data_IF_591165459686
#
_entry.id   IF_591165459686
#
_cell.length_a   1.000
_cell.length_b   1.000
_cell.length_c   1.000
_cell.angle_alpha   90.00
_cell.angle_beta   90.00
_cell.angle_gamma   90.00
#
_symmetry.space_group_name_H-M   'P 1'
#
loop_
_entity.id
_entity.type
_entity.pdbx_description
1 polymer ?
#
# COMPACT_ATOMS: atom_id res chain seq x y z
N UNK A 1 13.07 6.02 -14.28
CA UNK A 1 11.98 5.36 -14.22
C UNK A 1 12.25 4.46 -12.54
N UNK A 2 11.34 4.32 -11.84
CA UNK A 2 11.23 3.75 -10.25
C UNK A 2 11.02 2.81 -10.18
N UNK A 3 10.00 2.06 -10.73
CA UNK A 3 9.45 0.45 -10.73
C UNK A 3 9.63 0.40 -12.13
N UNK A 4 9.25 -1.19 -12.41
CA UNK A 4 8.75 -1.59 -13.60
C UNK A 4 7.92 -2.51 -13.19
N UNK A 5 6.78 -2.73 -13.95
CA UNK A 5 5.76 -3.77 -13.97
C UNK A 5 5.21 -4.07 -15.41
N UNK A 6 4.39 -4.98 -15.58
CA UNK A 6 3.99 -6.15 -16.86
C UNK A 6 3.23 -4.84 -17.59
N UNK A 7 3.65 -4.66 -18.90
CA UNK A 7 3.09 -3.10 -19.70
C UNK A 7 2.75 -4.54 -21.48
N UNK A 8 3.07 -5.23 -21.09
CA UNK A 8 2.60 -5.98 -22.66
C UNK A 8 3.84 -6.08 -23.29
N UNK A 9 3.47 -7.05 -24.24
CA UNK A 9 4.92 -7.13 -25.53
C UNK A 9 4.15 -8.08 -26.65
N UNK A 10 3.23 -7.12 -27.35
CA UNK A 10 2.47 -7.44 -28.72
C UNK A 10 3.63 -8.42 -29.58
N UNK A 11 4.77 -8.04 -29.85
CA UNK A 11 5.90 -9.26 -30.50
C UNK A 11 6.26 -10.41 -29.65
N UNK A 12 6.35 -10.55 -28.52
CA UNK A 12 6.29 -11.82 -28.00
C UNK A 12 5.90 -12.76 -28.95
N UNK A 13 4.34 -13.13 -29.61
CA UNK A 13 4.19 -13.85 -30.65
C UNK A 13 4.86 -13.70 -31.80
N UNK A 14 5.07 -12.83 -32.38
CA UNK A 14 6.27 -13.22 -33.87
C UNK A 14 7.25 -13.36 -33.55
N UNK A 15 7.85 -13.92 -32.31
CA UNK A 15 8.91 -14.50 -32.08
C UNK A 15 8.47 -16.23 -31.75
N UNK A 16 7.59 -16.24 -31.59
CA UNK A 16 7.10 -17.98 -30.71
C UNK A 16 7.07 -18.74 -32.19
N UNK A 17 6.89 -18.13 -33.64
CA UNK A 17 6.35 -19.14 -34.41
C UNK A 17 5.40 -18.51 -35.61
N UNK A 18 5.98 -18.63 -36.40
CA UNK A 18 5.26 -18.10 -37.83
C UNK A 18 4.44 -19.15 -38.41
N UNK A 19 4.08 -20.26 -37.66
CA UNK A 19 3.41 -21.73 -38.12
C UNK A 19 2.24 -22.22 -37.37
N UNK A 20 2.07 -20.99 -36.05
CA UNK A 20 1.25 -21.88 -35.68
C UNK A 20 0.07 -20.27 -36.00
N UNK A 21 -1.04 -20.98 -36.59
CA UNK A 21 -1.85 -20.16 -37.36
C UNK A 21 -2.79 -20.25 -35.95
N UNK A 22 -3.08 -21.15 -35.38
CA UNK A 22 -4.09 -21.71 -34.31
C UNK A 22 -3.91 -20.65 -32.97
N UNK A 23 -2.83 -20.23 -32.72
CA UNK A 23 -2.45 -19.24 -31.72
C UNK A 23 -3.14 -18.39 -32.13
N UNK A 24 -3.14 -17.61 -33.12
CA UNK A 24 -3.81 -16.27 -33.51
C UNK A 24 -5.43 -16.47 -33.92
N UNK A 25 -5.86 -17.80 -34.18
CA UNK A 25 -7.44 -17.89 -34.16
C UNK A 25 -7.89 -17.84 -33.27
N UNK A 26 -7.14 -18.42 -32.05
CA UNK A 26 -7.96 -18.77 -30.52
C UNK A 26 -7.79 -16.99 -29.43
N UNK A 27 -6.86 -16.71 -30.07
CA UNK A 27 -6.79 -15.71 -28.89
C UNK A 27 -6.14 -15.85 -27.42
N UNK A 28 -5.89 -17.09 -27.29
CA UNK A 28 -5.48 -17.51 -26.05
C UNK A 28 -4.47 -17.16 -25.09
N UNK A 29 -3.38 -16.89 -25.90
CA UNK A 29 -2.20 -16.26 -25.54
C UNK A 29 -2.34 -15.19 -26.08
N UNK A 30 -1.92 -13.90 -25.26
CA UNK A 30 -1.56 -12.30 -26.02
C UNK A 30 -0.36 -12.05 -24.85
N UNK A 31 0.61 -11.76 -25.79
CA UNK A 31 1.70 -10.88 -24.51
C UNK A 31 1.55 -9.31 -24.17
N UNK A 32 0.28 -9.23 -24.72
CA UNK A 32 -0.76 -7.95 -24.39
C UNK A 32 -1.22 -7.94 -23.18
N UNK A 33 -1.52 -6.50 -22.57
CA UNK A 33 -2.21 -6.91 -21.06
C UNK A 33 -4.11 -6.71 -21.44
N UNK A 34 -4.52 -7.68 -20.73
CA UNK A 34 -6.13 -7.74 -20.88
C UNK A 34 -6.82 -6.93 -20.20
N UNK A 35 -7.83 -5.93 -20.46
CA UNK A 35 -8.64 -5.45 -19.70
C UNK A 35 -9.35 -5.03 -20.23
N UNK A 36 -10.69 -4.71 -19.22
CA UNK A 36 -12.25 -4.25 -19.41
C UNK A 36 -12.30 -3.04 -20.60
N UNK A 37 -12.78 -2.44 -21.52
CA UNK A 37 -12.99 -1.33 -22.35
C UNK A 37 -14.23 -1.12 -22.80
N UNK A 38 -14.37 0.01 -23.26
CA UNK A 38 -15.93 0.23 -24.61
C UNK A 38 -15.64 -0.02 -25.68
N UNK A 39 -16.00 -0.96 -26.39
CA UNK A 39 -16.03 -1.03 -27.87
C UNK A 39 -17.81 -0.46 -27.90
N UNK A 40 -17.45 0.34 -29.36
CA UNK A 40 -18.64 0.39 -29.87
C UNK A 40 -20.19 1.09 -28.74
N UNK A 41 -19.64 1.17 -27.70
CA UNK A 41 -20.75 2.03 -26.57
C UNK A 41 -20.99 0.44 -25.82
N UNK A 42 -20.64 -0.39 -25.67
CA UNK A 42 -20.70 -1.92 -25.16
C UNK A 42 -19.50 -2.29 -23.94
N UNK A 43 -19.82 -2.56 -22.85
CA UNK A 43 -18.52 -3.54 -22.70
C UNK A 43 -18.02 -4.46 -23.31
N UNK A 44 -16.19 -4.49 -23.35
CA UNK A 44 -16.03 -5.24 -23.50
C UNK A 44 -14.20 -5.90 -22.93
N UNK A 45 -13.66 -6.72 -23.63
CA UNK A 45 -12.24 -6.91 -23.24
C UNK A 45 -11.67 -6.56 -24.10
N UNK A 46 -10.20 -6.37 -24.74
CA UNK A 46 -9.12 -6.32 -25.14
C UNK A 46 -8.07 -6.32 -24.56
N UNK A 47 -6.92 -6.11 -25.56
CA UNK A 47 -5.55 -6.38 -25.17
C UNK A 47 -4.75 -4.96 -25.82
N UNK A 48 -3.87 -4.58 -24.68
CA UNK A 48 -3.18 -3.08 -25.31
C UNK A 48 -1.37 -3.44 -24.56
N UNK A 49 -0.82 -2.98 -24.90
CA UNK A 49 0.80 -2.89 -24.56
C UNK A 49 1.26 -1.12 -24.18
N UNK A 50 1.63 -1.32 -23.53
CA UNK A 50 2.67 0.14 -23.22
C UNK A 50 2.70 0.46 -21.94
N UNK A 51 3.77 1.16 -21.41
CA UNK A 51 3.72 1.47 -19.97
C UNK A 51 2.23 2.32 -19.13
N UNK A 52 1.60 2.99 -20.33
CA UNK A 52 0.28 2.81 -19.87
C UNK A 52 -0.97 1.89 -19.07
N UNK A 53 -0.25 0.55 -19.06
CA UNK A 53 -0.29 -0.74 -18.94
C UNK A 53 0.02 -0.84 -17.75
N UNK A 54 1.23 -1.00 -17.77
CA UNK A 54 2.56 -1.35 -16.50
C UNK A 54 1.74 -0.24 -15.33
N UNK A 55 1.42 1.27 -15.73
CA UNK A 55 1.48 1.61 -14.53
C UNK A 55 0.31 1.54 -13.77
N UNK A 56 -1.25 1.20 -14.16
CA UNK A 56 -2.16 0.66 -13.69
C UNK A 56 -2.02 -1.08 -12.60
N UNK A 57 -1.11 -2.08 -12.87
CA UNK A 57 -0.36 -3.19 -11.84
C UNK A 57 0.30 -2.05 -10.76
N UNK A 58 0.87 -1.24 -10.93
CA UNK A 58 1.87 -0.94 -9.61
C UNK A 58 0.89 0.04 -8.56
N UNK A 59 -0.07 0.97 -9.47
CA UNK A 59 -1.44 1.19 -8.35
C UNK A 59 -2.30 0.28 -7.76
N UNK A 60 -2.32 -0.63 -8.73
CA UNK A 60 -3.08 -1.89 -8.01
C UNK A 60 -2.47 -2.67 -7.06
N UNK A 61 -1.26 -2.97 -6.68
CA UNK A 61 -0.08 -3.70 -5.70
C UNK A 61 -0.03 -2.24 -4.98
N UNK A 62 -0.03 -1.50 -5.32
CA UNK A 62 0.20 -0.19 -3.81
C UNK A 62 -1.34 -0.24 -2.97
N UNK A 63 -2.55 0.00 -3.98
CA UNK A 63 -3.39 -0.32 -3.12
C UNK A 63 -4.35 -1.36 -2.48
N UNK A 64 -3.69 -2.81 -2.61
CA UNK A 64 -3.61 -3.90 -2.00
C UNK A 64 -3.32 -3.93 -0.92
N UNK A 65 -1.90 -3.42 -0.62
CA UNK A 65 -0.53 -2.98 0.18
C UNK A 65 -1.32 -2.33 1.11
N UNK A 66 -1.58 -0.80 0.63
CA UNK A 66 -2.54 -0.30 1.69
C UNK A 66 -3.72 -0.40 2.25
N UNK A 67 -4.51 -1.44 1.56
CA UNK A 67 -5.54 -1.87 1.98
C UNK A 67 -5.19 -3.34 3.18
N UNK A 68 -4.39 -3.96 2.87
CA UNK A 68 -3.92 -4.62 3.68
C UNK A 68 -3.07 -4.04 4.72
N UNK A 69 -2.54 -3.02 4.61
CA UNK A 69 -2.13 -2.18 5.75
C UNK A 69 -2.74 -1.69 6.73
N UNK A 70 -3.83 -1.50 6.53
CA UNK A 70 -5.68 -0.98 7.15
C UNK A 70 -5.90 -2.59 8.37
N UNK A 71 -5.79 -3.23 7.55
CA UNK A 71 -6.47 -4.61 8.46
C UNK A 71 -5.06 -5.67 9.31
N UNK A 72 -4.02 -4.82 9.32
CA UNK A 72 -3.10 -5.18 10.25
C UNK A 72 -2.37 -4.26 10.65
N UNK A 73 -3.49 -2.65 10.77
CA UNK A 73 -3.73 -2.04 11.44
C UNK A 73 -1.95 -0.98 11.78
N UNK A 74 -1.71 -0.98 10.29
CA UNK A 74 -0.13 -0.27 10.01
C UNK A 74 -0.68 1.10 9.05
N UNK A 75 -0.06 1.85 10.13
CA UNK A 75 0.14 3.23 9.19
C UNK A 75 1.35 3.69 8.62
N UNK A 76 1.76 4.50 7.30
CA UNK A 76 2.91 4.43 6.64
C UNK A 76 2.29 5.94 5.89
N UNK A 77 3.36 7.30 6.09
CA UNK A 77 3.25 8.51 5.84
C UNK A 77 3.15 8.13 4.07
N UNK A 78 2.90 8.66 3.13
CA UNK A 78 3.31 8.57 1.47
C UNK A 78 4.46 8.32 1.50
N UNK A 79 5.77 8.93 1.85
CA UNK A 79 6.93 8.68 1.32
C UNK A 79 7.50 7.34 1.80
N UNK A 80 7.31 6.70 3.25
CA UNK A 80 7.67 5.73 4.11
C UNK A 80 6.55 4.68 2.83
N UNK A 81 5.61 4.57 2.45
CA UNK A 81 4.49 3.49 1.81
C UNK A 81 5.64 3.31 0.48
N UNK A 82 5.88 4.35 -0.33
CA UNK A 82 6.47 4.89 -1.53
C UNK A 82 8.10 4.15 -1.53
N UNK A 83 8.80 4.31 -0.59
CA UNK A 83 9.90 3.44 -0.42
C UNK A 83 10.14 1.85 -0.37
N UNK A 84 8.91 1.70 0.85
CA UNK A 84 8.62 0.17 1.18
C UNK A 84 8.16 -0.49 -0.40
N UNK A 85 7.49 0.07 -1.11
CA UNK A 85 7.45 -0.24 -2.73
C UNK A 85 8.17 -0.49 -3.91
N UNK A 86 9.05 0.82 -3.53
CA UNK A 86 10.39 0.73 -4.51
C UNK A 86 11.71 -0.49 -3.79
N UNK A 87 11.11 -0.92 -2.57
CA UNK A 87 11.81 -2.13 -1.81
C UNK A 87 11.74 -3.27 -2.59
N UNK A 88 9.90 -3.68 -2.39
CA UNK A 88 9.02 -4.73 -2.73
C UNK A 88 8.81 -5.23 -4.27
N UNK A 89 10.54 -5.42 -4.83
CA UNK A 89 10.46 -5.45 -6.05
C UNK A 89 11.44 -6.67 -6.21
N UNK A 90 11.06 -7.07 -7.18
CA UNK A 90 11.92 -8.96 -7.95
C UNK A 90 12.94 -8.23 -8.86
N UNK A 91 14.31 -7.85 -8.13
CA UNK A 91 15.22 -7.32 -9.14
C UNK A 91 15.22 -8.04 -10.80
N UNK A 92 15.51 -7.54 -11.87
CA UNK A 92 15.53 -8.06 -13.26
C UNK A 92 16.95 -7.96 -14.00
N UNK A 93 17.94 -6.91 -13.35
CA UNK A 93 19.13 -6.48 -13.97
C UNK A 93 20.25 -8.01 -14.42
N UNK A 94 19.98 -9.40 -13.41
CA UNK A 94 20.26 -10.48 -13.40
C UNK A 94 19.54 -11.16 -14.75
N UNK A 95 18.60 -10.65 -15.44
CA UNK A 95 17.84 -11.40 -16.52
C UNK A 95 18.25 -10.77 -17.84
N UNK A 96 19.04 -9.63 -17.81
CA UNK A 96 19.78 -8.81 -18.99
C UNK A 96 20.66 -8.83 -19.13
N UNK A 97 21.87 -9.60 -18.21
CA UNK A 97 23.22 -9.80 -17.96
C UNK A 97 23.32 -11.34 -19.31
N UNK A 98 24.91 -11.47 -19.41
CA UNK A 98 25.38 -13.03 -19.96
C UNK A 98 24.99 -12.54 -21.67
N UNK A 99 24.92 -11.19 -21.74
CA UNK A 99 24.77 -11.21 -23.76
C UNK A 99 23.42 -11.81 -24.25
N UNK A 100 22.76 -11.93 -23.62
CA UNK A 100 21.41 -11.95 -24.04
C UNK A 100 21.03 -10.85 -25.12
N UNK A 101 20.00 -11.34 -26.00
CA UNK A 101 19.51 -10.52 -27.13
C UNK A 101 18.27 -10.61 -27.05
N UNK A 102 17.27 -9.92 -27.48
CA UNK A 102 15.92 -10.08 -27.74
C UNK A 102 15.91 -9.73 -29.30
N UNK A 103 15.22 -10.14 -29.82
CA UNK A 103 14.68 -9.78 -32.00
C UNK A 103 13.41 -9.66 -31.99
N UNK A 104 13.20 -8.37 -31.99
CA UNK A 104 12.25 -7.62 -32.45
C UNK A 104 11.98 -8.05 -34.03
N UNK A 105 11.02 -8.70 -34.37
CA UNK A 105 10.10 -8.83 -35.44
C UNK A 105 9.37 -7.80 -35.99
N UNK A 106 9.52 -6.84 -36.95
CA UNK A 106 8.37 -5.64 -37.22
C UNK A 106 7.02 -6.28 -37.78
N UNK A 107 5.86 -5.97 -37.47
CA UNK A 107 4.65 -6.05 -37.17
C UNK A 107 4.29 -6.80 -38.90
N UNK A 108 3.12 -7.78 -38.70
CA UNK A 108 2.36 -8.91 -40.11
C UNK A 108 2.36 -8.14 -41.24
N UNK A 109 2.30 -6.23 -41.26
CA UNK A 109 1.71 -5.86 -41.91
C UNK A 109 3.08 -4.62 -43.15
N UNK A 110 4.02 -5.09 -42.11
CA UNK A 110 5.12 -4.56 -43.14
C UNK A 110 6.08 -5.90 -43.64
N UNK A 111 5.76 -6.00 -44.95
CA UNK A 111 6.91 -6.98 -45.14
C UNK A 111 8.35 -6.44 -45.79
N UNK A 112 9.30 -7.05 -45.80
CA UNK A 112 10.70 -6.99 -45.52
C UNK A 112 11.90 -5.95 -44.63
N UNK A 113 11.08 -5.06 -43.50
CA UNK A 113 12.28 -5.02 -42.49
C UNK A 113 12.75 -6.20 -42.35
N UNK A 114 13.84 -6.16 -41.93
CA UNK A 114 14.79 -6.94 -41.47
C UNK A 114 14.80 -7.16 -39.50
N UNK A 115 14.59 -8.06 -38.88
CA UNK A 115 14.67 -8.42 -37.64
C UNK A 115 15.65 -7.53 -36.68
N UNK A 116 15.30 -6.11 -35.87
CA UNK A 116 15.90 -6.06 -35.20
C UNK A 116 16.42 -6.12 -33.40
N UNK A 117 17.62 -6.70 -33.71
CA UNK A 117 18.57 -7.08 -32.62
C UNK A 117 18.91 -6.21 -31.37
N UNK A 118 18.10 -6.16 -30.08
CA UNK A 118 18.76 -5.71 -28.91
C UNK A 118 19.25 -6.36 -28.26
N UNK A 119 20.38 -5.65 -28.09
CA UNK A 119 21.52 -5.97 -26.67
C UNK A 119 20.54 -5.72 -25.58
N UNK A 120 20.08 -6.72 -24.60
CA UNK A 120 19.83 -6.65 -23.51
C UNK A 120 20.78 -5.81 -22.31
N UNK A 121 21.79 -6.23 -22.35
CA UNK A 121 22.82 -5.75 -21.20
C UNK A 121 22.61 -4.12 -21.28
N UNK A 122 22.60 -3.34 -22.24
CA UNK A 122 22.00 -1.82 -22.34
C UNK A 122 21.32 -1.26 -21.70
N UNK A 123 20.44 -2.34 -20.64
CA UNK A 123 19.05 -2.31 -19.75
C UNK A 123 19.01 -2.10 -18.30
N UNK A 124 20.47 -3.10 -18.35
CA UNK A 124 21.08 -3.00 -16.88
C UNK A 124 20.97 -1.58 -16.23
N UNK A 125 20.62 -1.89 -14.85
CA UNK A 125 19.89 -0.11 -13.95
C UNK A 125 19.04 0.60 -14.73
N UNK A 126 18.74 0.30 -15.56
CA UNK A 126 17.58 0.93 -16.57
C UNK A 126 16.29 0.79 -16.16
N UNK A 127 15.98 -0.57 -15.47
CA UNK A 127 14.57 -0.42 -15.22
C UNK A 127 14.10 -0.64 -13.56
N UNK A 128 14.40 0.61 -12.94
CA UNK A 128 14.14 1.49 -11.96
C UNK A 128 14.42 0.15 -10.79
N UNK A 129 14.27 -0.02 -9.43
CA UNK A 129 14.32 -0.73 -8.38
C UNK A 129 14.22 -2.43 -8.85
N UNK A 130 12.94 -2.53 -9.82
CA UNK A 130 12.88 -3.97 -10.18
C UNK A 130 11.54 -4.14 -10.64
N UNK A 131 10.97 -5.11 -10.50
CA UNK A 131 9.82 -5.42 -10.73
C UNK A 131 8.38 -5.73 -10.10
N UNK A 132 7.72 -5.18 -9.56
CA UNK A 132 6.81 -5.01 -8.27
C UNK A 132 6.19 -6.36 -8.28
N UNK A 133 6.53 -6.36 -6.68
CA UNK A 133 5.77 -7.96 -5.95
C UNK A 133 5.05 -7.46 -5.01
N UNK A 134 3.67 -7.85 -5.55
CA UNK A 134 2.61 -8.08 -4.40
C UNK A 134 3.15 -8.72 -3.19
N UNK A 135 3.14 -10.20 -3.00
CA UNK A 135 3.56 -11.12 -2.29
C UNK A 135 4.74 -10.84 -1.44
N UNK A 136 6.00 -9.52 -1.86
CA UNK A 136 7.17 -9.77 -1.40
C UNK A 136 6.33 -8.08 -0.63
N UNK A 137 5.71 -7.04 -0.94
CA UNK A 137 5.15 -5.91 -0.43
C UNK A 137 3.97 -6.25 0.69
N UNK A 138 3.93 -7.04 0.58
CA UNK A 138 2.56 -7.69 1.65
C UNK A 138 3.50 -7.86 3.03
N UNK A 139 4.39 -9.00 2.58
CA UNK A 139 5.55 -9.51 3.64
C UNK A 139 6.27 -8.20 3.94
N UNK A 140 6.67 -7.17 3.18
CA UNK A 140 7.27 -6.04 4.22
C UNK A 140 6.75 -5.22 5.17
N UNK A 141 5.22 -5.10 4.42
CA UNK A 141 4.26 -4.21 5.52
C UNK A 141 4.03 -5.20 6.95
N UNK A 142 4.42 -6.65 6.99
CA UNK A 142 4.26 -7.07 7.99
C UNK A 142 5.00 -6.52 9.01
N UNK A 143 6.54 -6.35 9.01
CA UNK A 143 7.59 -5.70 9.57
C UNK A 143 7.59 -4.38 9.36
N UNK A 144 6.74 -3.75 9.43
CA UNK A 144 7.31 -2.16 9.26
C UNK A 144 5.60 -1.41 9.33
N UNK A 145 5.62 0.11 9.03
CA UNK A 145 4.85 1.19 9.78
C UNK A 145 5.28 1.83 10.90
N UNK A 146 3.96 2.70 11.49
CA UNK A 146 4.39 3.45 12.42
C UNK A 146 3.03 3.86 13.01
N UNK A 147 3.28 3.94 14.37
CA UNK A 147 2.16 4.28 15.49
C UNK A 147 1.52 5.56 15.08
N UNK A 148 0.20 5.25 14.91
CA UNK A 148 -0.83 6.74 14.80
C UNK A 148 -0.96 7.47 15.92
N UNK A 149 -1.30 8.74 15.91
CA UNK A 149 -1.59 9.26 17.42
C UNK A 149 -2.97 9.19 17.78
N UNK A 150 -3.05 8.82 19.28
CA UNK A 150 -4.22 8.63 19.83
C UNK A 150 -4.80 9.96 19.89
N UNK A 151 -6.21 9.90 19.74
CA UNK A 151 -7.09 11.03 19.56
C UNK A 151 -6.97 11.49 21.21
N UNK A 152 -7.31 12.93 21.37
CA UNK A 152 -7.52 13.88 22.29
C UNK A 152 -9.20 13.24 22.42
N UNK A 153 -9.08 13.30 24.20
CA UNK A 153 -10.63 13.14 24.19
C UNK A 153 -11.45 13.99 25.03
N UNK A 154 -12.74 13.93 24.81
CA UNK A 154 -13.83 14.53 25.07
C UNK A 154 -14.63 13.69 26.05
N UNK A 155 -15.56 14.28 26.96
CA UNK A 155 -16.00 13.74 28.52
C UNK A 155 -17.07 14.48 28.60
N UNK A 156 -17.90 13.93 28.95
CA UNK A 156 -18.53 14.87 29.92
C UNK A 156 -18.17 14.80 31.98
N UNK A 157 -19.03 15.63 32.61
CA UNK A 157 -18.46 15.49 33.60
C UNK A 157 -19.45 14.45 34.43
N UNK A 158 -18.71 13.20 34.89
CA UNK A 158 -20.01 12.23 35.45
C UNK A 158 -19.66 10.98 34.46
N UNK A 159 -19.34 11.31 33.21
CA UNK A 159 -19.38 10.16 32.05
C UNK A 159 -18.20 9.69 31.80
N UNK A 160 -18.29 8.88 30.89
CA UNK A 160 -16.85 7.98 30.67
C UNK A 160 -16.55 7.66 28.91
N UNK A 161 -15.99 8.16 29.01
CA UNK A 161 -15.21 7.57 26.84
C UNK A 161 -14.31 6.20 26.94
N UNK A 162 -14.28 5.99 25.66
CA UNK A 162 -13.25 4.67 25.33
C UNK A 162 -12.84 4.68 24.23
N UNK A 163 -10.76 4.55 24.30
CA UNK A 163 -10.31 4.49 23.28
C UNK A 163 -9.59 3.06 22.88
N UNK A 164 -9.75 2.23 22.21
CA UNK A 164 -9.40 0.81 21.83
C UNK A 164 -7.60 1.30 21.37
N UNK A 165 -6.86 1.33 22.20
CA UNK A 165 -5.20 1.96 21.86
C UNK A 165 -4.55 1.00 20.82
N UNK A 166 -5.11 -0.38 20.65
CA UNK A 166 -4.61 -1.24 19.78
C UNK A 166 -4.47 -0.83 18.36
N UNK A 167 -5.55 0.26 18.03
CA UNK A 167 -5.57 0.43 16.63
C UNK A 167 -4.44 1.64 16.76
N UNK A 168 -3.92 2.39 18.03
CA UNK A 168 -3.25 3.20 17.37
C UNK A 168 -1.69 2.93 17.19
N UNK A 169 -0.97 1.43 17.33
CA UNK A 169 0.30 1.44 17.81
C UNK A 169 0.79 0.12 16.94
N UNK A 170 1.71 0.21 16.46
CA UNK A 170 2.45 -1.34 15.42
C UNK A 170 2.11 -2.15 16.08
N UNK A 171 1.29 -3.45 15.91
CA UNK A 171 1.17 -5.16 16.70
C UNK A 171 0.15 -4.47 17.74
N UNK A 172 -0.56 -3.20 17.99
CA UNK A 172 -0.55 -3.26 19.43
C UNK A 172 -1.77 -3.91 19.84
N UNK A 173 -2.42 -5.21 19.24
CA UNK A 173 -3.50 -6.22 20.19
C UNK A 173 -2.06 -7.24 20.70
N UNK A 174 -0.82 -7.54 20.76
CA UNK A 174 -0.07 -7.74 21.53
C UNK A 174 0.78 -7.07 22.46
N UNK A 175 0.72 -5.71 22.27
CA UNK A 175 1.42 -5.12 23.19
C UNK A 175 0.03 -4.82 24.54
N UNK A 176 1.08 -4.37 25.76
CA UNK A 176 0.29 -3.96 26.96
C UNK A 176 0.93 -2.22 27.31
N UNK A 177 -0.33 -2.22 28.46
CA UNK A 177 -0.67 -0.44 28.24
C UNK A 177 -0.71 -0.09 29.52
N UNK A 178 -0.50 1.24 29.75
CA UNK A 178 -0.08 1.85 31.00
C UNK A 178 -0.71 3.41 30.87
N UNK A 179 -1.33 3.72 31.34
CA UNK A 179 -1.83 5.37 31.49
C UNK A 179 -2.16 6.18 32.63
N UNK A 180 -1.34 6.90 32.67
CA UNK A 180 -1.89 7.80 33.74
C UNK A 180 -2.09 9.53 33.39
N UNK A 181 -3.32 9.35 34.59
CA UNK A 181 -3.45 11.08 34.49
C UNK A 181 -2.83 11.78 35.35
N UNK A 182 -2.77 12.79 34.83
CA UNK A 182 -1.54 14.37 35.58
C UNK A 182 -2.29 15.14 36.37
N UNK A 183 -4.24 15.11 36.36
CA UNK A 183 -4.75 15.70 37.27
C UNK A 183 -5.86 14.74 37.62
N UNK A 184 -6.03 13.38 38.38
CA UNK A 184 -7.18 12.64 39.02
C UNK A 184 -8.37 13.55 38.98
N UNK A 185 -8.46 14.65 39.83
CA UNK A 185 -9.41 15.69 40.05
C UNK A 185 -10.63 15.99 38.88
N UNK A 186 -9.51 15.99 37.66
CA UNK A 186 -10.13 17.03 36.46
C UNK A 186 -10.87 15.30 35.95
N UNK A 187 -9.72 14.13 35.39
CA UNK A 187 -10.44 12.81 34.97
C UNK A 187 -9.71 11.81 35.11
N UNK A 188 -10.36 10.89 35.41
CA UNK A 188 -9.31 9.46 35.93
C UNK A 188 -9.48 8.45 34.74
N UNK A 189 -8.36 7.42 34.39
CA UNK A 189 -7.92 6.91 33.69
C UNK A 189 -7.81 5.20 33.70
N UNK A 190 -8.55 4.04 33.66
CA UNK A 190 -8.22 3.02 33.44
C UNK A 190 -8.02 2.34 32.32
N UNK A 191 -7.58 0.99 32.11
CA UNK A 191 -6.96 0.78 31.22
C UNK A 191 -7.00 -1.30 31.35
N UNK A 192 -7.48 -1.68 30.24
CA UNK A 192 -7.81 -3.06 30.21
C UNK A 192 -8.02 -3.95 28.88
N UNK A 193 -7.26 -4.80 28.31
CA UNK A 193 -7.22 -5.39 27.46
C UNK A 193 -6.79 -4.46 26.34
N UNK A 194 -6.13 -3.27 25.83
CA UNK A 194 -5.96 -2.43 25.07
C UNK A 194 -6.94 -1.47 25.23
N UNK A 195 -8.51 -1.54 25.86
CA UNK A 195 -9.27 -0.12 26.35
C UNK A 195 -8.80 0.37 27.49
N UNK A 196 -8.66 1.81 26.52
CA UNK A 196 -8.70 3.00 27.86
C UNK A 196 -10.09 3.80 28.26
N UNK A 197 -10.13 3.69 29.57
CA UNK A 197 -11.63 4.23 29.47
C UNK A 197 -11.01 5.38 30.39
N UNK A 198 -12.01 6.91 30.08
CA UNK A 198 -11.88 7.76 30.41
C UNK A 198 -12.91 8.37 31.11
N UNK A 199 -12.60 8.70 32.70
CA UNK A 199 -13.79 9.00 33.20
C UNK A 199 -13.23 10.62 33.25
N UNK A 200 -14.81 11.48 33.23
CA UNK A 200 -14.51 12.87 33.77
C UNK A 200 -15.19 13.12 35.01
N UNK A 201 -14.93 13.70 35.70
CA UNK A 201 -14.34 13.80 36.76
C UNK A 201 -14.92 15.34 37.29
N UNK A 202 -14.21 16.28 36.72
CA UNK A 202 -14.69 17.79 37.02
C UNK A 202 -14.46 18.06 35.66
N UNK A 203 -14.81 19.55 35.75
CA UNK A 203 -14.99 20.41 34.16
C UNK A 203 -13.54 20.95 34.09
N UNK A 204 -12.68 21.09 33.36
CA UNK A 204 -11.44 21.16 33.07
C UNK A 204 -10.49 20.80 31.80
N UNK A 205 -9.49 21.26 32.29
CA UNK A 205 -8.87 19.98 30.74
C UNK A 205 -7.20 19.46 31.94
N UNK A 206 -6.97 17.91 31.42
CA UNK A 206 -5.58 17.72 31.79
C UNK A 206 -5.22 16.81 30.73
N UNK A 207 -3.82 16.04 31.30
CA UNK A 207 -3.57 15.15 30.06
C UNK A 207 -3.36 13.45 30.86
N UNK A 208 -3.50 13.03 29.95
CA UNK A 208 -3.04 11.43 29.77
C UNK A 208 -2.01 11.22 29.12
N UNK A 209 -0.89 10.40 30.12
CA UNK A 209 0.11 9.68 29.53
C UNK A 209 -0.07 8.55 29.09
N UNK A 210 0.18 7.61 27.35
CA UNK A 210 -0.38 5.96 27.27
C UNK A 210 1.28 5.67 27.28
N UNK A 211 1.69 5.14 28.05
CA UNK A 211 3.00 4.01 28.17
C UNK A 211 2.88 3.10 27.39
N UNK A 212 3.60 2.66 26.40
CA UNK A 212 3.55 0.97 25.75
C UNK A 212 4.38 0.00 25.91
N UNK A 213 4.19 -1.37 26.16
CA UNK A 213 5.53 -1.78 26.33
C UNK A 213 7.03 -2.22 25.18
N UNK A 214 6.67 -1.85 23.99
CA UNK A 214 7.47 -1.67 22.62
C UNK A 214 8.43 -0.33 23.44
N UNK A 215 7.83 0.51 23.98
CA UNK A 215 8.73 1.87 24.22
C UNK A 215 7.88 3.04 24.22
N UNK A 216 7.47 2.97 23.70
CA UNK A 216 6.09 3.93 22.61
C UNK A 216 5.70 4.57 23.67
N UNK A 217 5.69 5.77 23.85
CA UNK A 217 4.89 6.90 24.62
C UNK A 217 3.91 8.28 23.90
N UNK A 218 2.76 8.22 24.27
CA UNK A 218 2.35 9.50 23.83
C UNK A 218 1.57 10.12 24.88
N UNK A 219 1.05 11.28 25.08
CA UNK A 219 0.56 12.40 25.87
C UNK A 219 -0.44 13.05 25.22
N UNK A 220 -2.01 12.95 25.23
CA UNK A 220 -3.42 13.30 25.06
C UNK A 220 -4.10 14.17 26.07
N UNK A 221 -4.77 15.16 25.11
CA UNK A 221 -5.30 16.14 25.98
C UNK A 221 -6.95 15.48 26.07
N UNK A 222 -7.20 15.53 27.52
CA UNK A 222 -8.69 15.38 28.11
C UNK A 222 -9.31 16.65 28.77
N UNK A 223 -10.18 16.84 27.90
CA UNK A 223 -11.21 17.83 27.86
C UNK A 223 -12.83 17.18 29.08
N UNK A 224 -13.11 17.87 30.14
CA UNK A 224 -13.92 16.99 30.69
C UNK A 224 -15.26 18.73 30.75
N UNK A 225 -16.23 18.27 30.43
CA UNK A 225 -17.36 19.46 29.90
C UNK A 225 -18.49 19.36 30.96
N UNK A 226 -18.96 20.47 31.14
CA UNK A 226 -20.68 20.18 32.31
C UNK A 226 -21.25 19.22 31.64
N UNK A 227 -21.58 19.56 30.27
CA UNK A 227 -23.05 18.78 29.50
C UNK A 227 -22.10 17.63 28.65
N UNK A 228 -22.70 16.57 27.99
CA UNK A 228 -22.61 16.18 26.87
C UNK A 228 -22.57 16.61 25.49
N UNK A 229 -23.54 17.63 25.74
CA UNK A 229 -24.26 18.17 24.06
C UNK A 229 -23.31 19.35 24.37
N UNK A 230 -22.44 19.71 25.58
CA UNK A 230 -21.30 21.21 24.98
C UNK A 230 -20.74 21.11 23.80
N UNK A 231 -21.04 21.46 22.74
CA UNK A 231 -20.39 21.00 21.38
C UNK A 231 -18.95 22.18 21.45
N UNK A 232 -19.12 23.07 22.09
CA UNK A 232 -17.74 23.95 22.34
C UNK A 232 -18.21 25.20 21.15
N UNK A 233 -19.42 25.40 20.17
CA UNK A 233 -19.87 26.06 19.41
C UNK A 233 -21.17 26.86 19.99
N UNK A 234 -20.25 27.75 20.75
CA UNK A 234 -21.41 29.47 20.89
C UNK A 234 -19.99 30.28 20.35
#
# INVERSE_FOLDING_TARGET
>A
MDISAPGGDTEYYNAIGEEDNEFWENNEVSGSILSTMIRNGSPAYGYMDGTSMACPHVSGVAALGLSYAVQQRRHFKASEFVALLKESVKPVDNWYSGGKKKTYYRNHNSPAAAPSVMELSKYIGKMGTGVVDAGKLLNNIEGSGSDMKVPNVYVAEGGTSTVNLAYYFVNGETLTYTCTSDDAAVATVTVGNSLMEVTGVKTGATHITVKVSNGSEQTITVTVRKNANDNGWM
#
